data_IF_339401525196
#
_entry.id   IF_339401525196
#
_cell.length_a   1.000
_cell.length_b   1.000
_cell.length_c   1.000
_cell.angle_alpha   90.00
_cell.angle_beta   90.00
_cell.angle_gamma   90.00
#
_symmetry.space_group_name_H-M   'P 1'
#
loop_
_entity.id
_entity.type
_entity.pdbx_description
1 polymer ?
#
# COMPACT_ATOMS: atom_id res chain seq x y z
N UNK A 1 -13.87 98.88 13.25
CA UNK A 1 -13.45 98.24 12.22
C UNK A 1 -13.12 96.84 12.30
N UNK A 2 -13.84 95.44 11.97
CA UNK A 2 -14.00 94.62 11.48
C UNK A 2 -13.13 94.24 10.40
N UNK A 3 -12.14 93.77 10.23
CA UNK A 3 -11.55 93.23 8.82
C UNK A 3 -12.06 91.66 8.87
N UNK A 4 -13.44 91.35 8.53
CA UNK A 4 -13.67 89.60 8.12
C UNK A 4 -12.51 89.42 6.45
N UNK A 5 -11.20 88.12 7.52
CA UNK A 5 -10.86 87.28 6.54
C UNK A 5 -11.59 86.76 5.91
N UNK A 6 -11.90 86.84 4.66
CA UNK A 6 -13.04 85.51 3.66
C UNK A 6 -11.28 84.21 3.70
N UNK A 7 -11.31 83.49 3.95
CA UNK A 7 -10.96 81.89 3.79
C UNK A 7 -11.28 81.50 2.62
N UNK A 8 -10.36 81.63 1.13
CA UNK A 8 -11.04 81.36 0.22
C UNK A 8 -10.64 79.48 0.10
N UNK A 9 -11.83 78.76 0.17
CA UNK A 9 -12.30 77.45 -0.26
C UNK A 9 -11.29 77.03 -0.75
N UNK A 10 -10.10 76.49 -0.70
CA UNK A 10 -9.48 75.83 -2.28
C UNK A 10 -10.53 74.58 -2.71
N UNK A 11 -11.00 75.09 -3.54
CA UNK A 11 -11.75 73.46 -4.21
C UNK A 11 -10.71 71.98 -4.77
N UNK A 12 -10.30 71.48 -3.86
CA UNK A 12 -9.69 70.35 -3.89
C UNK A 12 -10.48 69.08 -4.63
N UNK A 13 -11.01 69.60 -5.42
CA UNK A 13 -12.02 68.58 -7.05
C UNK A 13 -11.41 67.82 -7.49
N UNK A 14 -11.07 66.66 -7.47
CA UNK A 14 -10.44 66.40 -8.72
C UNK A 14 -9.11 64.94 -8.08
N UNK A 15 -8.08 65.69 -6.95
CA UNK A 15 -7.35 64.69 -6.62
C UNK A 15 -7.59 63.37 -5.70
N UNK A 16 -8.63 63.56 -4.95
CA UNK A 16 -9.30 62.43 -3.99
C UNK A 16 -10.00 61.45 -4.96
N UNK A 17 -10.25 61.33 -6.08
CA UNK A 17 -10.82 60.62 -6.43
C UNK A 17 -9.86 59.44 -7.53
N UNK A 18 -8.95 60.29 -8.05
CA UNK A 18 -7.99 59.56 -9.06
C UNK A 18 -7.42 58.86 -7.47
N UNK A 19 -6.51 59.25 -6.31
CA UNK A 19 -6.04 58.12 -5.24
C UNK A 19 -6.89 57.43 -4.96
N UNK A 20 -8.59 57.54 -4.60
CA UNK A 20 -9.09 56.66 -4.55
C UNK A 20 -9.41 55.27 -5.54
N UNK A 21 -9.21 55.90 -6.48
CA UNK A 21 -9.26 54.56 -7.75
C UNK A 21 -7.24 53.68 -7.72
N UNK A 22 -6.88 54.44 -7.00
CA UNK A 22 -5.28 53.86 -7.04
C UNK A 22 -5.42 53.01 -6.22
N UNK A 23 -6.13 53.02 -4.64
CA UNK A 23 -6.24 52.65 -3.69
C UNK A 23 -6.97 51.16 -4.31
N UNK A 24 -8.40 51.35 -4.80
CA UNK A 24 -9.41 50.21 -4.94
C UNK A 24 -8.55 49.15 -6.16
N UNK A 25 -7.77 49.78 -7.00
CA UNK A 25 -6.85 48.80 -8.42
C UNK A 25 -5.92 47.80 -7.29
N UNK A 26 -5.04 48.96 -6.41
CA UNK A 26 -4.22 47.76 -5.41
C UNK A 26 -4.91 46.89 -4.53
N UNK A 27 -6.22 47.29 -3.84
CA UNK A 27 -6.59 46.54 -2.93
C UNK A 27 -7.62 44.98 -3.99
N UNK A 28 -8.03 45.26 -5.10
CA UNK A 28 -8.36 44.40 -6.20
C UNK A 28 -7.46 43.82 -6.61
N UNK A 29 -6.06 44.07 -6.75
CA UNK A 29 -4.98 42.98 -7.22
C UNK A 29 -4.23 42.00 -5.93
N UNK A 30 -4.55 42.66 -4.41
CA UNK A 30 -4.67 42.22 -3.14
C UNK A 30 -5.19 40.64 -3.31
N UNK A 31 -6.54 41.24 -3.35
CA UNK A 31 -7.89 39.95 -3.20
C UNK A 31 -7.64 39.08 -4.53
N UNK A 32 -7.08 39.21 -5.35
CA UNK A 32 -6.99 38.36 -6.97
C UNK A 32 -5.74 37.34 -6.18
N UNK A 33 -4.67 37.92 -5.83
CA UNK A 33 -3.65 37.53 -5.32
C UNK A 33 -3.91 36.39 -4.43
N UNK A 34 -4.79 36.51 -3.15
CA UNK A 34 -5.25 35.78 -2.21
C UNK A 34 -5.99 34.64 -2.57
N UNK A 35 -7.60 35.20 -3.32
CA UNK A 35 -7.77 33.98 -3.73
C UNK A 35 -7.15 33.27 -4.89
N UNK A 36 -6.11 33.31 -5.67
CA UNK A 36 -5.66 32.23 -6.59
C UNK A 36 -4.68 31.24 -5.61
N UNK A 37 -4.29 32.23 -4.33
CA UNK A 37 -3.26 31.07 -3.31
C UNK A 37 -3.92 30.11 -3.21
N UNK A 38 -5.93 30.83 -2.44
CA UNK A 38 -6.59 29.53 -1.82
C UNK A 38 -7.08 28.54 -2.80
N UNK A 39 -7.19 29.12 -3.81
CA UNK A 39 -8.15 27.82 -5.33
C UNK A 39 -7.03 26.45 -5.20
N UNK A 40 -5.56 27.23 -5.24
CA UNK A 40 -4.28 26.16 -5.36
C UNK A 40 -3.81 25.54 -4.34
N UNK A 41 -4.02 26.00 -2.98
CA UNK A 41 -4.51 25.44 -1.72
C UNK A 41 -5.59 23.96 -1.42
N UNK A 42 -6.51 24.03 -1.86
CA UNK A 42 -7.99 23.47 -2.06
C UNK A 42 -7.41 22.56 -2.94
N UNK A 43 -7.02 22.79 -4.07
CA UNK A 43 -6.73 21.81 -4.87
C UNK A 43 -5.95 20.11 -4.93
N UNK A 44 -4.67 21.33 -3.59
CA UNK A 44 -3.83 20.23 -3.74
C UNK A 44 -4.18 19.58 -2.21
N UNK A 45 -4.74 20.27 -1.27
CA UNK A 45 -5.84 19.25 -0.36
C UNK A 45 -6.81 18.07 -0.94
N UNK A 46 -7.74 18.67 -2.35
CA UNK A 46 -8.13 17.48 -2.68
C UNK A 46 -7.46 16.45 -3.54
N UNK A 47 -6.41 16.51 -3.97
CA UNK A 47 -5.46 15.37 -4.45
C UNK A 47 -4.37 14.65 -3.39
N UNK A 48 -4.31 15.34 -2.08
CA UNK A 48 -3.82 15.00 -0.80
C UNK A 48 -4.69 13.21 -0.85
N UNK A 49 -6.02 14.07 -0.13
CA UNK A 49 -7.19 12.73 0.18
C UNK A 49 -7.45 11.76 -0.61
N UNK A 50 -7.55 12.16 -2.10
CA UNK A 50 -7.86 10.93 -2.97
C UNK A 50 -6.94 10.19 -3.06
N UNK A 51 -5.49 10.61 -2.93
CA UNK A 51 -4.41 10.04 -2.88
C UNK A 51 -4.35 8.50 -1.42
N UNK A 52 -4.17 9.41 -0.64
CA UNK A 52 -4.56 8.66 0.62
C UNK A 52 -6.11 7.68 0.79
N UNK A 53 -6.88 7.87 0.38
CA UNK A 53 -7.71 6.91 0.07
C UNK A 53 -7.39 5.26 -0.80
N UNK A 54 -6.64 6.21 -1.59
CA UNK A 54 -6.79 5.44 -2.60
C UNK A 54 -5.64 4.11 -2.48
N UNK A 55 -4.45 5.18 -1.31
CA UNK A 55 -3.68 3.95 -0.49
C UNK A 55 -4.42 3.07 0.31
N UNK A 56 -5.39 3.23 1.06
CA UNK A 56 -5.78 3.08 2.16
C UNK A 56 -6.13 1.43 1.23
N UNK A 57 -7.70 1.74 0.21
CA UNK A 57 -8.13 1.27 -0.53
C UNK A 57 -7.11 -0.45 -1.58
N UNK A 58 -6.04 0.49 -1.51
CA UNK A 58 -4.96 -0.94 -1.61
C UNK A 58 -4.44 -1.24 -0.52
N UNK A 59 -4.36 -1.01 0.54
CA UNK A 59 -3.96 -1.98 1.56
C UNK A 59 -4.93 -2.64 1.92
N UNK A 60 -6.12 -2.14 2.07
CA UNK A 60 -7.29 -3.27 2.33
C UNK A 60 -7.49 -4.34 1.46
N UNK A 61 -7.26 -3.83 0.21
CA UNK A 61 -6.93 -5.35 -0.84
C UNK A 61 -6.15 -6.16 -0.59
N UNK A 62 -4.95 -5.30 -0.06
CA UNK A 62 -3.76 -6.66 0.21
C UNK A 62 -3.88 -7.24 1.75
N UNK A 63 -4.62 -6.61 2.59
CA UNK A 63 -5.14 -7.51 3.90
C UNK A 63 -6.15 -8.47 3.80
N UNK A 64 -7.12 -8.02 2.79
CA UNK A 64 -8.41 -9.31 2.01
C UNK A 64 -7.38 -10.87 1.37
N UNK A 65 -6.53 -10.44 0.57
CA UNK A 65 -5.30 -11.22 -0.18
C UNK A 65 -5.06 -11.50 1.00
N UNK A 66 -4.32 -11.30 2.28
CA UNK A 66 -3.51 -12.31 3.10
C UNK A 66 -4.27 -12.85 4.49
N UNK A 67 -5.52 -12.56 4.32
CA UNK A 67 -6.55 -13.01 4.85
C UNK A 67 -6.99 -14.71 4.56
N UNK A 68 -6.48 -14.58 3.12
CA UNK A 68 -7.05 -16.09 2.79
C UNK A 68 -6.21 -16.93 2.91
N UNK A 69 -6.10 -18.07 4.08
CA UNK A 69 -4.77 -18.60 4.11
C UNK A 69 -4.13 -19.53 3.37
N UNK A 70 -5.12 -20.06 2.11
CA UNK A 70 -4.23 -20.33 0.86
C UNK A 70 -3.82 -19.89 -0.19
N UNK A 71 -3.92 -18.40 0.22
CA UNK A 71 -3.50 -17.70 -1.19
C UNK A 71 -1.96 -17.58 -1.34
N UNK A 72 -1.13 -18.54 -0.75
CA UNK A 72 0.36 -18.74 -0.73
C UNK A 72 1.05 -20.64 -0.85
N UNK A 73 0.03 -20.78 -0.80
CA UNK A 73 -0.38 -22.56 -0.78
C UNK A 73 -0.88 -23.28 -2.08
N UNK A 74 -1.55 -22.66 -2.96
CA UNK A 74 -2.37 -23.09 -3.76
C UNK A 74 -2.13 -21.87 -4.71
N UNK A 75 -1.52 -22.26 -6.52
CA UNK A 75 -1.40 -21.96 -7.66
C UNK A 75 -3.14 -21.39 -7.95
N UNK A 76 -3.34 -22.49 -7.95
CA UNK A 76 -4.90 -21.73 -8.41
C UNK A 76 -5.68 -21.07 -7.34
N UNK A 77 -5.76 -20.68 -6.02
CA UNK A 77 -6.28 -20.14 -5.29
C UNK A 77 -5.44 -18.56 -5.66
N UNK A 78 -4.04 -18.52 -5.51
CA UNK A 78 -3.55 -17.23 -5.92
C UNK A 78 -4.09 -16.70 -7.43
N UNK A 79 -4.41 -17.52 -8.43
CA UNK A 79 -4.98 -16.82 -9.70
C UNK A 79 -6.21 -16.72 -9.24
N UNK A 80 -7.42 -16.97 -8.63
CA UNK A 80 -8.70 -17.01 -8.34
C UNK A 80 -9.08 -15.36 -7.81
N UNK A 81 -8.30 -15.58 -6.80
CA UNK A 81 -8.12 -14.53 -5.44
C UNK A 81 -7.97 -13.32 -6.23
N UNK A 82 -6.91 -13.38 -7.13
CA UNK A 82 -6.18 -12.25 -7.85
C UNK A 82 -6.66 -11.75 -9.28
N UNK A 83 -7.10 -12.68 -9.76
CA UNK A 83 -7.60 -12.33 -11.45
C UNK A 83 -9.02 -12.91 -11.12
N UNK A 84 -9.83 -12.99 -10.16
CA UNK A 84 -10.94 -12.83 -10.76
C UNK A 84 -11.88 -11.48 -10.75
N UNK A 85 -11.60 -10.65 -9.98
CA UNK A 85 -12.00 -9.62 -9.82
C UNK A 85 -11.94 -8.45 -9.24
N UNK A 86 -11.41 -7.19 -9.79
CA UNK A 86 -10.89 -6.38 -9.30
C UNK A 86 -11.89 -6.01 -8.07
N UNK A 87 -10.59 -5.04 -7.09
CA UNK A 87 -11.47 -5.09 -5.35
C UNK A 87 -12.04 -3.65 -5.80
N UNK A 88 -13.54 -3.62 -5.79
CA UNK A 88 -13.95 -2.47 -5.74
C UNK A 88 -14.48 -1.64 -4.28
N UNK A 89 -13.96 -0.12 -4.48
CA UNK A 89 -13.93 0.39 -2.63
C UNK A 89 -14.96 1.71 -3.30
N UNK A 90 -16.38 1.72 -2.19
CA UNK A 90 -16.95 2.92 -2.19
C UNK A 90 -16.50 4.05 -0.98
N UNK A 91 -16.07 5.11 -1.33
CA UNK A 91 -15.24 5.95 -0.74
C UNK A 91 -16.01 6.97 0.61
N UNK A 92 -16.77 7.27 -0.83
CA UNK A 92 -17.88 8.32 -0.13
C UNK A 92 -19.33 7.86 0.42
N UNK A 93 -19.73 6.62 0.38
CA UNK A 93 -20.67 5.86 0.76
C UNK A 93 -22.19 6.00 0.34
N UNK A 94 -21.98 5.89 -1.18
CA UNK A 94 -23.28 6.89 -1.70
C UNK A 94 -23.63 5.31 -3.19
N UNK A 95 -22.53 3.70 -2.87
CA UNK A 95 -22.88 2.66 -2.66
C UNK A 95 -22.47 2.62 -4.61
N UNK A 96 -21.91 3.64 -5.07
CA UNK A 96 -21.20 3.53 -6.43
C UNK A 96 -19.66 3.44 -6.15
N UNK A 97 -19.05 2.56 -6.85
CA UNK A 97 -17.70 2.10 -6.35
C UNK A 97 -16.63 3.22 -7.19
N UNK A 98 -16.26 4.17 -6.28
CA UNK A 98 -14.68 5.42 -6.65
C UNK A 98 -13.47 4.59 -7.08
N UNK A 99 -12.76 3.68 -6.00
CA UNK A 99 -11.56 3.27 -6.15
C UNK A 99 -11.90 1.87 -6.78
N UNK A 100 -11.03 1.51 -7.78
CA UNK A 100 -11.00 -0.17 -8.37
C UNK A 100 -9.35 -0.31 -8.33
N UNK A 101 -8.97 -1.65 -7.55
CA UNK A 101 -7.57 -2.14 -6.99
C UNK A 101 -7.86 -3.19 -7.46
N UNK A 102 -6.58 -3.05 -8.27
CA UNK A 102 -5.90 -4.70 -8.91
C UNK A 102 -4.87 -4.69 -8.69
N UNK A 103 -4.30 -6.13 -9.36
CA UNK A 103 -2.89 -6.62 -9.04
C UNK A 103 -2.50 -6.40 -10.61
N UNK A 104 -1.22 -5.11 -11.17
CA UNK A 104 -0.70 -5.33 -11.94
C UNK A 104 -0.04 -6.47 -12.46
N UNK A 105 -0.30 -7.22 -13.75
CA UNK A 105 0.63 -8.23 -14.41
C UNK A 105 2.03 -7.43 -14.93
N UNK A 106 2.79 -8.37 -14.50
CA UNK A 106 4.30 -8.03 -14.21
C UNK A 106 4.89 -8.88 -15.78
N UNK A 107 5.28 -8.81 -16.36
CA UNK A 107 6.78 -9.09 -17.12
C UNK A 107 7.66 -10.00 -16.58
N UNK A 108 8.32 -11.16 -16.29
CA UNK A 108 9.24 -11.53 -16.10
C UNK A 108 9.40 -13.03 -16.75
N UNK A 109 10.81 -12.85 -17.11
CA UNK A 109 11.83 -13.71 -17.65
C UNK A 109 10.85 -14.23 -19.32
N UNK A 110 10.13 -13.29 -20.00
CA UNK A 110 9.12 -13.75 -21.02
C UNK A 110 7.75 -13.96 -19.85
N UNK A 111 7.18 -14.29 -18.91
CA UNK A 111 6.05 -14.72 -18.66
C UNK A 111 5.35 -13.77 -17.69
N UNK A 112 4.50 -13.47 -18.42
CA UNK A 112 3.44 -12.29 -17.37
C UNK A 112 2.76 -13.22 -16.25
N UNK A 113 3.19 -12.86 -14.71
CA UNK A 113 2.64 -13.09 -13.91
C UNK A 113 1.58 -12.06 -13.41
N UNK A 114 0.37 -12.02 -12.66
CA UNK A 114 -0.23 -11.57 -12.31
C UNK A 114 -0.27 -11.70 -10.85
N UNK A 115 -0.04 -10.42 -9.60
CA UNK A 115 -0.36 -11.06 -8.18
C UNK A 115 0.89 -10.80 -7.98
N UNK A 116 0.92 -11.60 -7.05
CA UNK A 116 1.68 -11.97 -5.41
C UNK A 116 2.71 -12.54 -6.57
N UNK A 117 4.34 -12.08 -5.73
CA UNK A 117 5.43 -13.02 -6.78
C UNK A 117 6.03 -13.34 -5.66
N UNK A 118 6.43 -14.73 -5.49
CA UNK A 118 7.58 -15.16 -4.71
C UNK A 118 8.93 -14.33 -5.23
N UNK A 119 9.95 -13.82 -4.42
CA UNK A 119 11.07 -13.43 -4.57
C UNK A 119 12.43 -14.62 -4.17
N UNK A 120 11.91 -14.95 -2.92
CA UNK A 120 12.67 -15.91 -1.91
C UNK A 120 12.22 -17.31 -1.58
N UNK A 121 12.85 -18.51 -1.32
CA UNK A 121 12.74 -19.46 -0.66
C UNK A 121 13.69 -19.92 -0.36
N UNK A 122 13.78 -19.85 1.61
CA UNK A 122 14.47 -20.72 2.17
C UNK A 122 14.51 -21.78 2.97
N UNK A 123 14.81 -22.70 2.96
CA UNK A 123 14.51 -23.86 3.33
C UNK A 123 14.96 -23.63 5.20
N UNK A 124 13.88 -23.78 5.69
CA UNK A 124 14.11 -24.17 7.66
C UNK A 124 15.00 -25.67 7.92
N UNK A 125 16.40 -24.98 8.37
CA UNK A 125 17.05 -25.93 9.06
C UNK A 125 16.13 -26.61 10.01
N UNK A 126 15.77 -27.75 10.54
CA UNK A 126 14.87 -28.74 11.31
C UNK A 126 15.57 -28.32 12.82
N UNK A 127 16.95 -27.62 12.97
CA UNK A 127 17.23 -27.29 14.47
C UNK A 127 16.85 -26.14 15.09
N UNK A 128 16.62 -25.10 13.63
CA UNK A 128 16.10 -24.08 14.19
C UNK A 128 14.18 -24.11 14.27
N UNK A 129 13.97 -25.04 14.01
CA UNK A 129 12.44 -25.30 14.72
C UNK A 129 11.97 -25.32 16.60
N UNK A 130 11.33 -24.84 16.65
CA UNK A 130 11.29 -24.79 18.43
C UNK A 130 9.63 -25.85 18.47
N UNK A 131 10.18 -26.99 19.57
CA UNK A 131 8.90 -27.72 19.40
C UNK A 131 7.95 -27.25 20.34
N UNK A 132 8.18 -26.43 20.72
CA UNK A 132 7.13 -25.83 21.63
C UNK A 132 5.91 -24.67 21.67
N UNK A 133 6.74 -24.48 20.08
CA UNK A 133 5.77 -23.72 18.92
C UNK A 133 4.96 -24.06 17.94
N UNK A 134 3.60 -23.80 18.40
CA UNK A 134 2.54 -24.70 17.51
C UNK A 134 2.84 -24.34 16.00
N UNK A 135 3.15 -23.14 15.66
CA UNK A 135 3.89 -22.92 14.05
C UNK A 135 4.79 -23.86 13.62
N UNK A 136 5.70 -24.35 14.62
CA UNK A 136 7.28 -25.06 14.23
C UNK A 136 6.66 -26.86 14.52
N UNK A 137 5.52 -27.08 14.80
CA UNK A 137 5.29 -28.80 14.79
C UNK A 137 4.72 -29.03 14.04
N UNK A 138 4.06 -28.37 13.28
CA UNK A 138 3.75 -29.11 11.39
C UNK A 138 4.75 -29.13 10.65
N UNK A 139 6.44 -28.23 11.22
CA UNK A 139 7.44 -28.10 10.08
C UNK A 139 8.66 -29.04 10.19
N UNK A 140 8.23 -30.04 11.75
CA UNK A 140 8.77 -31.07 11.95
C UNK A 140 8.95 -32.54 11.26
N UNK A 141 7.70 -32.78 10.85
CA UNK A 141 7.64 -34.16 9.79
C UNK A 141 7.03 -35.08 10.36
N UNK A 142 6.10 -35.74 10.45
CA UNK A 142 5.79 -37.12 11.28
C UNK A 142 6.33 -38.22 10.31
N UNK A 143 7.86 -39.16 10.18
CA UNK A 143 8.31 -40.00 9.71
C UNK A 143 8.02 -40.46 9.97
N UNK A 144 6.75 -41.24 9.84
CA UNK A 144 6.02 -42.80 9.99
C UNK A 144 7.15 -44.22 9.71
N UNK A 145 8.20 -43.58 9.84
CA UNK A 145 9.17 -44.71 9.38
C UNK A 145 10.20 -44.36 10.96
N UNK A 146 9.50 -44.48 11.95
CA UNK A 146 10.60 -44.70 13.01
C UNK A 146 11.52 -43.88 13.70
N UNK A 147 12.16 -42.39 13.18
CA UNK A 147 12.58 -41.37 13.74
C UNK A 147 12.17 -39.95 13.44
N UNK A 148 11.61 -39.81 14.67
CA UNK A 148 10.91 -38.65 14.67
C UNK A 148 12.55 -37.40 15.06
N UNK A 149 12.17 -36.64 14.31
CA UNK A 149 13.71 -35.76 13.82
C UNK A 149 14.15 -34.96 14.94
N UNK A 150 14.14 -35.26 15.76
CA UNK A 150 14.04 -35.09 17.37
C UNK A 150 15.35 -36.18 17.34
N UNK A 151 16.63 -36.08 17.46
CA UNK A 151 17.78 -36.47 17.41
C UNK A 151 17.45 -37.67 18.90
N UNK A 152 16.93 -38.20 18.10
CA UNK A 152 16.78 -39.69 19.49
C UNK A 152 17.76 -40.69 19.10
N UNK A 153 19.04 -40.37 19.85
CA UNK A 153 20.08 -41.33 19.76
C UNK A 153 19.43 -43.14 20.06
N UNK A 154 20.34 -43.56 18.59
CA UNK A 154 20.01 -44.77 18.71
C UNK A 154 20.25 -45.46 19.70
N UNK A 155 19.53 -46.60 20.19
CA UNK A 155 20.23 -47.04 21.75
C UNK A 155 21.58 -47.83 21.86
N UNK A 156 22.45 -48.03 20.73
CA UNK A 156 23.43 -48.11 20.30
C UNK A 156 24.76 -46.78 20.66
N UNK A 157 24.37 -45.88 21.13
CA UNK A 157 24.75 -44.68 21.53
C UNK A 157 25.89 -44.27 20.52
N UNK A 158 25.86 -44.37 19.23
CA UNK A 158 26.56 -43.42 18.25
C UNK A 158 25.49 -42.37 18.35
N UNK A 159 26.22 -41.09 18.41
CA UNK A 159 25.33 -40.26 17.98
C UNK A 159 25.92 -40.04 16.17
N UNK A 160 24.65 -40.25 15.45
CA UNK A 160 25.05 -40.67 13.79
C UNK A 160 24.71 -38.26 13.92
N UNK A 161 25.66 -38.12 13.39
CA UNK A 161 25.64 -36.83 12.82
C UNK A 161 23.81 -36.40 12.53
N UNK A 162 23.72 -35.44 13.18
CA UNK A 162 22.66 -34.97 12.83
C UNK A 162 21.87 -34.58 11.74
N UNK A 163 21.70 -35.13 10.98
CA UNK A 163 21.42 -35.54 9.39
C UNK A 163 20.78 -34.14 9.14
N UNK A 164 21.40 -32.67 8.98
CA UNK A 164 20.63 -31.34 8.24
C UNK A 164 19.57 -31.91 7.36
N UNK A 165 18.43 -32.87 7.50
CA UNK A 165 17.06 -32.95 7.09
C UNK A 165 16.67 -31.90 6.91
N UNK A 166 16.49 -31.18 6.14
CA UNK A 166 15.86 -30.04 5.96
C UNK A 166 14.06 -29.97 6.60
N UNK A 167 13.57 -29.14 6.90
CA UNK A 167 12.30 -29.04 7.69
C UNK A 167 11.33 -29.80 6.51
N UNK A 168 9.83 -29.87 6.75
CA UNK A 168 8.95 -30.07 6.26
C UNK A 168 8.31 -28.71 4.94
N UNK A 169 9.29 -27.62 6.51
CA UNK A 169 8.65 -25.76 5.54
C UNK A 169 9.78 -25.16 5.03
N UNK A 170 9.30 -24.35 4.48
CA UNK A 170 10.63 -23.29 3.91
C UNK A 170 9.89 -21.92 4.46
N UNK A 171 11.08 -21.01 4.83
CA UNK A 171 10.43 -19.95 4.70
C UNK A 171 10.17 -18.90 2.81
N UNK A 172 9.43 -17.94 2.58
CA UNK A 172 9.22 -18.16 1.40
C UNK A 172 9.33 -16.35 1.53
N UNK A 173 9.71 -15.36 0.89
CA UNK A 173 9.04 -13.97 0.52
C UNK A 173 8.40 -13.75 -0.50
N UNK A 174 7.44 -12.89 -0.42
CA UNK A 174 6.69 -12.49 -1.68
C UNK A 174 6.26 -11.11 -1.87
N UNK A 175 6.45 -10.66 -2.82
CA UNK A 175 6.05 -9.40 -3.46
C UNK A 175 5.25 -9.19 -3.90
N UNK A 176 3.96 -8.54 -3.08
CA UNK A 176 2.44 -7.91 -3.44
C UNK A 176 2.65 -6.84 -4.39
N UNK A 177 2.25 -6.31 -5.33
CA UNK A 177 2.33 -5.44 -6.19
C UNK A 177 0.48 -5.16 -6.21
N UNK A 178 0.22 -3.65 -5.74
CA UNK A 178 -1.24 -3.55 -6.32
C UNK A 178 -0.91 -1.79 -7.04
N UNK A 179 -2.09 -1.68 -7.46
CA UNK A 179 -2.16 -0.31 -8.26
C UNK A 179 -4.25 -0.15 -8.00
N UNK A 180 -4.36 0.81 -7.33
CA UNK A 180 -5.89 1.47 -7.13
C UNK A 180 -5.64 3.01 -8.18
N UNK A 181 -6.52 2.80 -8.77
CA UNK A 181 -7.21 3.82 -9.64
C UNK A 181 -8.36 4.60 -9.21
N UNK A 182 -8.58 5.54 -8.66
CA UNK A 182 -9.53 6.43 -8.73
C UNK A 182 -10.66 6.75 -9.93
N UNK A 183 -11.99 6.52 -9.94
CA UNK A 183 -12.83 6.97 -11.59
C UNK A 183 -12.89 8.06 -11.52
N UNK A 184 -12.71 8.88 -10.13
CA UNK A 184 -12.86 10.37 -10.59
C UNK A 184 -11.82 11.51 -11.21
N UNK A 185 -11.17 10.93 -10.61
CA UNK A 185 -9.99 12.03 -10.62
C UNK A 185 -8.92 11.39 -11.92
N UNK A 186 -9.14 9.54 -11.92
CA UNK A 186 -8.28 8.98 -12.33
C UNK A 186 -6.99 9.10 -12.16
N UNK A 187 -6.76 9.56 -10.51
CA UNK A 187 -5.46 8.98 -10.10
C UNK A 187 -5.21 7.57 -9.57
N UNK A 188 -4.10 7.09 -10.25
CA UNK A 188 -3.18 6.28 -9.59
C UNK A 188 -2.39 5.86 -8.60
N UNK A 189 -2.42 5.38 -7.91
CA UNK A 189 -1.64 4.87 -6.97
C UNK A 189 -0.95 3.10 -6.70
N UNK A 190 0.20 3.51 -6.96
CA UNK A 190 0.93 1.94 -6.73
C UNK A 190 1.66 1.46 -5.26
N UNK A 191 0.68 0.42 -4.99
CA UNK A 191 1.39 0.00 -3.71
C UNK A 191 2.12 -1.10 -3.98
N UNK A 192 3.69 -1.88 -3.29
CA UNK A 192 4.05 -2.64 -2.99
C UNK A 192 4.18 -3.20 -1.82
N UNK A 193 3.70 -4.29 -0.79
CA UNK A 193 3.95 -5.11 0.34
C UNK A 193 4.90 -6.14 0.23
N UNK A 194 5.73 -6.31 0.86
CA UNK A 194 6.73 -7.54 1.02
C UNK A 194 5.70 -8.27 2.63
N UNK A 195 5.92 -9.19 2.40
CA UNK A 195 5.30 -10.57 3.12
C UNK A 195 6.63 -11.82 3.13
N UNK A 196 6.51 -12.03 4.43
CA UNK A 196 7.18 -13.20 4.74
C UNK A 196 6.08 -14.65 5.50
N UNK A 197 6.07 -15.72 4.63
CA UNK A 197 4.92 -16.66 4.76
C UNK A 197 5.62 -17.89 5.25
N UNK A 198 5.55 -18.96 6.29
CA UNK A 198 6.07 -20.20 6.10
C UNK A 198 5.05 -20.95 5.24
N UNK A 199 5.77 -21.82 4.97
CA UNK A 199 4.73 -22.75 3.72
C UNK A 199 5.40 -23.91 3.59
N UNK A 200 4.90 -24.99 3.38
CA UNK A 200 5.25 -26.49 3.60
C UNK A 200 5.98 -26.60 2.25
N UNK A 201 7.58 -27.19 2.18
CA UNK A 201 8.22 -27.15 1.02
C UNK A 201 7.95 -27.38 -0.34
N UNK A 202 6.54 -28.56 -0.16
CA UNK A 202 5.90 -28.51 -1.59
C UNK A 202 5.19 -27.59 -2.12
N UNK A 203 4.63 -26.69 -1.09
CA UNK A 203 4.24 -25.40 -1.46
C UNK A 203 4.78 -24.63 -1.73
N UNK A 204 6.22 -24.51 -1.35
CA UNK A 204 7.44 -23.73 -2.15
C UNK A 204 7.68 -23.97 -3.24
N UNK A 205 6.99 -25.05 -4.07
CA UNK A 205 7.53 -25.13 -5.70
C UNK A 205 6.66 -24.08 -6.35
N UNK A 206 5.59 -23.36 -5.85
CA UNK A 206 5.19 -22.08 -6.07
C UNK A 206 6.15 -21.21 -6.58
N UNK A 207 6.82 -20.78 -6.11
CA UNK A 207 8.12 -19.69 -6.13
C UNK A 207 9.42 -19.71 -7.89
N UNK A 208 8.91 -21.24 -8.09
CA UNK A 208 9.17 -21.10 -9.54
C UNK A 208 9.13 -20.79 -10.68
#
# INVERSE_FOLDING_TARGET
MTLSSHRARRHQAGSTLIVAMIFLLLFAMIVASTFRSSLTSVKAIGNMQWRAESINAANDAIDRLLSDAKTFTDTAAITANVVATPFSFDANGDQVSDISVTFPAVMLDGVTKTGPRCIKVEPIPSLELDITKEGDVGCLGNNSAGNTGLGVTNASGNASSVSQTPALCANTEWSIPVEAVDSVTNTKVRVVQGVGVRVLTTAASLCN
#
